data_IF_284522516265
#
_entry.id   IF_284522516265
#
_cell.length_a   1.000
_cell.length_b   1.000
_cell.length_c   1.000
_cell.angle_alpha   90.00
_cell.angle_beta   90.00
_cell.angle_gamma   90.00
#
_symmetry.space_group_name_H-M   'P 1'
#
loop_
_entity.id
_entity.type
_entity.pdbx_description
1 polymer ?
#
# COMPACT_ATOMS: atom_id res chain seq x y z
N UNK A 1 -29.25 23.37 1.25
CA UNK A 1 -29.02 21.95 1.49
C UNK A 1 -27.38 21.81 1.49
N UNK A 2 -26.30 22.39 1.90
CA UNK A 2 -25.16 22.42 1.60
C UNK A 2 -23.97 21.68 2.78
N UNK A 3 -24.98 21.26 3.92
CA UNK A 3 -24.65 21.25 5.17
C UNK A 3 -24.39 19.75 5.89
N UNK A 4 -25.17 19.11 4.76
CA UNK A 4 -25.59 17.52 5.35
C UNK A 4 -24.71 16.54 3.97
N UNK A 5 -23.91 16.88 3.54
CA UNK A 5 -23.37 16.70 2.04
C UNK A 5 -21.61 15.93 2.98
N UNK A 6 -21.54 17.58 3.06
CA UNK A 6 -20.03 17.30 3.66
C UNK A 6 -19.76 17.18 5.23
N UNK A 7 -20.41 16.70 5.75
CA UNK A 7 -20.74 16.01 6.90
C UNK A 7 -20.62 14.22 6.67
N UNK A 8 -21.46 13.82 6.01
CA UNK A 8 -21.36 13.10 5.58
C UNK A 8 -20.18 11.90 4.49
N UNK A 9 -19.33 13.01 3.55
CA UNK A 9 -18.10 13.12 3.06
C UNK A 9 -17.15 12.97 3.88
N UNK A 10 -17.12 13.55 5.19
CA UNK A 10 -15.96 13.79 5.84
C UNK A 10 -16.15 12.48 7.02
N UNK A 11 -16.71 11.79 7.34
CA UNK A 11 -17.46 10.69 7.90
C UNK A 11 -16.86 9.46 6.82
N UNK A 12 -17.03 9.72 6.01
CA UNK A 12 -16.55 8.69 4.62
C UNK A 12 -15.16 8.67 5.03
N UNK A 13 -14.33 9.79 4.87
CA UNK A 13 -12.82 9.59 4.14
C UNK A 13 -12.49 9.15 5.69
N UNK A 14 -12.94 9.77 6.90
CA UNK A 14 -12.35 8.90 7.97
C UNK A 14 -13.15 7.46 8.70
N UNK A 15 -13.48 7.19 7.89
CA UNK A 15 -13.91 5.47 7.99
C UNK A 15 -12.85 4.89 6.49
N UNK A 16 -12.48 5.61 6.03
CA UNK A 16 -11.86 5.02 4.90
C UNK A 16 -10.03 5.43 5.34
N UNK A 17 -9.70 6.20 6.15
CA UNK A 17 -8.66 6.43 7.37
C UNK A 17 -8.15 5.08 7.74
N UNK A 18 -9.49 4.97 8.92
CA UNK A 18 -9.47 4.07 9.66
C UNK A 18 -9.52 2.48 9.14
N UNK A 19 -10.10 2.67 7.90
CA UNK A 19 -9.77 0.71 7.45
C UNK A 19 -8.09 0.43 6.31
N UNK A 20 -8.11 1.48 6.37
CA UNK A 20 -6.51 1.45 5.76
C UNK A 20 -5.33 1.50 6.77
N UNK A 21 -5.66 2.34 7.90
CA UNK A 21 -4.52 2.17 8.98
C UNK A 21 -4.57 0.63 9.46
N UNK A 22 -5.91 0.04 9.81
CA UNK A 22 -6.33 -1.43 10.27
C UNK A 22 -5.60 -2.25 8.99
N UNK A 23 -5.85 -2.36 7.95
CA UNK A 23 -5.62 -2.98 7.32
C UNK A 23 -3.63 -3.17 7.06
N UNK A 24 -3.66 -1.77 7.25
CA UNK A 24 -1.49 -2.14 7.03
C UNK A 24 -1.24 -2.73 8.18
N UNK A 25 -1.50 -2.50 9.49
CA UNK A 25 -1.54 -2.64 10.68
C UNK A 25 -1.26 -4.23 10.74
N UNK A 26 -2.47 -4.38 10.34
CA UNK A 26 -2.88 -5.88 10.20
C UNK A 26 -1.96 -6.98 8.82
N UNK A 27 -1.88 -5.97 8.08
CA UNK A 27 -0.98 -7.17 6.96
C UNK A 27 0.75 -6.88 7.48
N UNK A 28 0.59 -6.16 8.18
CA UNK A 28 2.40 -6.08 8.18
C UNK A 28 2.51 -6.94 10.06
N UNK A 29 1.81 -7.99 10.50
CA UNK A 29 1.53 -8.78 11.48
C UNK A 29 1.43 -9.58 11.03
N UNK A 30 0.82 -10.26 9.38
CA UNK A 30 1.68 -11.47 8.81
C UNK A 30 2.49 -12.13 8.54
N UNK A 31 3.22 -13.23 8.77
CA UNK A 31 4.18 -13.94 8.62
C UNK A 31 4.53 -13.92 7.49
N UNK A 32 5.86 -13.43 6.88
CA UNK A 32 6.90 -12.71 5.61
C UNK A 32 5.86 -11.32 5.35
N UNK A 33 5.49 -11.37 5.39
CA UNK A 33 5.25 -9.33 4.82
C UNK A 33 6.56 -8.91 5.10
N UNK A 34 6.66 -8.81 3.96
CA UNK A 34 7.93 -7.40 4.51
C UNK A 34 7.26 -5.97 4.29
N UNK A 35 7.70 -4.71 4.30
CA UNK A 35 7.38 -3.34 3.86
C UNK A 35 7.24 -3.29 2.50
N UNK A 36 7.75 -4.25 1.26
CA UNK A 36 7.71 -3.21 0.00
C UNK A 36 6.30 -4.57 -0.60
N UNK A 37 5.70 -5.71 0.39
CA UNK A 37 4.72 -6.05 0.39
C UNK A 37 3.67 -5.23 1.02
N UNK A 38 3.62 -4.65 1.95
CA UNK A 38 2.54 -3.61 2.67
C UNK A 38 2.48 -2.70 1.31
N UNK A 39 3.87 -1.85 0.73
CA UNK A 39 3.77 -0.55 0.24
C UNK A 39 3.24 -1.29 -1.55
N UNK A 40 2.72 -2.31 -1.61
CA UNK A 40 2.61 -2.46 -3.22
C UNK A 40 0.71 -2.94 -2.51
N UNK A 41 0.69 -3.46 -2.01
CA UNK A 41 -0.79 -3.38 -1.29
C UNK A 41 -1.39 -2.42 -1.17
N UNK A 42 -0.96 -1.52 -0.23
CA UNK A 42 -1.67 0.00 -0.11
C UNK A 42 -1.40 1.03 -1.36
N UNK A 43 -0.73 0.59 -2.26
CA UNK A 43 -0.73 1.41 -3.40
C UNK A 43 -1.98 0.58 -4.09
N UNK A 44 -2.35 -0.77 -4.05
CA UNK A 44 -3.33 -1.16 -5.14
C UNK A 44 -4.58 -0.82 -4.69
N UNK A 45 -4.95 -0.86 -3.50
CA UNK A 45 -6.06 -0.19 -2.57
C UNK A 45 -6.43 1.18 -2.74
N UNK A 46 -5.28 1.87 -2.90
CA UNK A 46 -5.25 3.27 -3.13
C UNK A 46 -6.13 3.63 -4.71
N UNK A 47 -5.11 2.83 -5.40
CA UNK A 47 -5.14 3.04 -6.79
C UNK A 47 -6.82 2.93 -7.28
N UNK A 48 -7.00 1.40 -6.71
CA UNK A 48 -8.18 0.96 -7.27
C UNK A 48 -9.58 2.29 -6.59
N UNK A 49 -9.57 2.76 -5.57
CA UNK A 49 -10.51 3.33 -4.52
C UNK A 49 -10.03 4.88 -5.43
N UNK A 50 -8.90 5.50 -6.38
CA UNK A 50 -8.96 6.39 -6.74
C UNK A 50 -9.70 6.56 -8.40
N UNK A 51 -9.31 5.07 -8.41
CA UNK A 51 -9.98 4.91 -10.23
C UNK A 51 -12.13 4.46 -10.19
N UNK A 52 -12.58 3.68 -8.88
CA UNK A 52 -13.53 3.58 -9.06
C UNK A 52 -14.33 4.56 -8.03
N UNK A 53 -13.46 5.56 -7.74
CA UNK A 53 -14.47 6.07 -6.44
C UNK A 53 -15.01 5.75 -4.95
N UNK A 54 -15.24 4.46 -5.09
CA UNK A 54 -15.89 3.49 -4.15
C UNK A 54 -14.81 3.24 -2.78
N UNK A 55 -15.77 3.51 -1.78
CA UNK A 55 -15.29 2.82 -0.41
C UNK A 55 -14.19 1.98 -0.50
N UNK A 56 -13.03 1.73 0.55
CA UNK A 56 -12.25 0.62 0.37
C UNK A 56 -12.87 -0.61 0.90
N UNK A 57 -13.57 -0.30 2.00
CA UNK A 57 -14.96 -1.43 2.43
C UNK A 57 -15.63 -1.93 1.95
N UNK A 58 -16.23 -1.50 0.58
CA UNK A 58 -17.43 -1.87 -0.14
C UNK A 58 -16.70 -2.52 -1.55
N UNK A 59 -15.43 -1.70 -1.44
CA UNK A 59 -14.70 -3.16 -3.22
C UNK A 59 -13.83 -4.40 -2.40
N UNK A 60 -13.35 -3.93 -1.13
CA UNK A 60 -12.69 -5.24 -0.63
C UNK A 60 -12.99 -5.93 0.72
N UNK A 61 -14.55 -5.15 1.15
CA UNK A 61 -14.88 -6.02 2.75
C UNK A 61 -14.14 -5.62 3.71
N UNK A 62 -13.90 -6.03 4.46
CA UNK A 62 -13.21 -6.22 5.79
C UNK A 62 -11.79 -6.08 5.72
N UNK A 63 -11.06 -5.64 6.76
CA UNK A 63 -9.86 -5.07 6.39
C UNK A 63 -8.51 -5.55 6.63
N UNK A 64 -9.30 -6.72 7.94
CA UNK A 64 -8.49 -7.74 8.88
C UNK A 64 -8.60 -8.89 7.29
N UNK A 65 -10.02 -9.29 7.37
CA UNK A 65 -9.77 -10.36 5.55
C UNK A 65 -9.26 -10.08 4.77
N UNK A 66 -9.27 -9.02 4.27
CA UNK A 66 -8.71 -8.62 2.94
C UNK A 66 -6.76 -8.38 3.71
N UNK A 67 -6.53 -8.01 4.72
CA UNK A 67 -4.91 -8.22 5.10
C UNK A 67 -4.68 -10.09 5.14
N UNK A 68 -5.51 -10.43 5.11
CA UNK A 68 -4.79 -11.90 5.31
C UNK A 68 -4.47 -12.27 4.33
N UNK A 69 -5.58 -12.38 3.10
CA UNK A 69 -5.86 -12.59 1.52
C UNK A 69 -4.96 -12.02 1.08
N UNK A 70 -4.56 -10.76 1.02
CA UNK A 70 -3.48 -10.13 0.59
C UNK A 70 -2.05 -11.06 0.70
N UNK A 71 -2.00 -11.45 2.35
CA UNK A 71 -0.54 -12.24 2.74
C UNK A 71 -0.51 -13.00 1.83
N UNK A 72 -1.48 -14.42 1.47
CA UNK A 72 -1.63 -15.36 1.14
C UNK A 72 -1.80 -14.91 -0.46
N UNK A 73 -1.66 -14.41 -0.88
CA UNK A 73 -1.30 -13.91 -2.48
C UNK A 73 -0.05 -13.70 -3.00
N UNK A 74 0.41 -12.77 -1.88
CA UNK A 74 1.66 -11.70 -1.78
C UNK A 74 3.02 -12.06 -0.83
N UNK A 75 2.49 -13.33 0.18
CA UNK A 75 3.91 -13.94 0.62
C UNK A 75 3.73 -15.03 0.15
N UNK A 76 5.16 -15.15 -1.10
CA UNK A 76 5.24 -16.51 -1.77
C UNK A 76 6.08 -17.08 -0.97
N UNK A 77 5.85 -18.59 -0.77
CA UNK A 77 5.78 -19.57 -0.26
C UNK A 77 7.79 -19.51 0.38
N UNK A 78 8.28 -18.87 -0.59
CA UNK A 78 9.45 -19.40 -1.22
C UNK A 78 10.33 -17.85 -0.41
N UNK A 79 11.21 -17.68 0.48
CA UNK A 79 11.75 -16.77 0.68
C UNK A 79 12.76 -16.63 -0.06
N UNK A 80 13.21 -17.43 -1.18
CA UNK A 80 14.48 -17.39 -1.81
C UNK A 80 14.34 -16.43 -3.06
N UNK A 81 13.07 -15.96 -3.49
CA UNK A 81 13.22 -15.11 -4.83
C UNK A 81 13.65 -13.62 -4.22
N UNK A 82 13.10 -13.12 -2.60
CA UNK A 82 12.73 -12.00 -2.10
C UNK A 82 14.66 -11.27 -2.25
N UNK A 83 15.44 -12.43 -1.72
CA UNK A 83 17.08 -11.41 -1.98
C UNK A 83 17.57 -11.19 -2.77
N UNK A 84 16.88 -11.48 -4.23
CA UNK A 84 17.62 -10.94 -5.57
C UNK A 84 16.55 -9.79 -5.92
N UNK A 85 15.67 -9.38 -5.29
CA UNK A 85 15.57 -8.19 -5.68
C UNK A 85 15.45 -6.91 -5.32
N UNK A 86 16.14 -7.40 -3.50
CA UNK A 86 16.26 -6.26 -2.82
C UNK A 86 17.49 -5.15 -3.65
N UNK A 87 18.44 -6.37 -4.06
CA UNK A 87 19.88 -5.70 -4.26
C UNK A 87 19.56 -4.95 -5.69
N UNK A 88 18.68 -5.48 -6.56
CA UNK A 88 18.54 -4.77 -7.83
C UNK A 88 17.87 -3.42 -7.82
N UNK A 89 16.94 -3.42 -6.93
CA UNK A 89 16.03 -2.39 -6.39
C UNK A 89 16.68 -0.68 -5.72
N UNK A 90 17.89 -1.52 -5.20
CA UNK A 90 18.53 -0.10 -4.02
C UNK A 90 19.35 -0.18 -5.66
N UNK A 91 20.28 -0.45 -6.32
CA UNK A 91 20.79 -0.04 -7.13
C UNK A 91 20.16 1.15 -8.55
N UNK A 92 19.31 0.53 -8.38
CA UNK A 92 18.66 1.42 -9.67
C UNK A 92 17.91 3.20 -9.68
N UNK A 93 17.54 3.33 -8.01
CA UNK A 93 16.73 4.32 -7.18
C UNK A 93 19.07 5.14 -6.56
N UNK A 94 19.60 4.32 -6.19
CA UNK A 94 20.57 4.82 -5.74
C UNK A 94 21.46 5.47 -7.23
N UNK A 95 21.68 4.71 -8.36
CA UNK A 95 22.35 5.15 -9.46
C UNK A 95 21.26 6.59 -9.97
N UNK A 96 20.30 6.31 -9.82
CA UNK A 96 19.64 8.07 -10.41
C UNK A 96 19.88 8.97 -9.12
N UNK A 97 19.91 9.09 -8.15
CA UNK A 97 20.09 10.20 -7.24
C UNK A 97 21.55 10.56 -7.65
N UNK A 98 22.69 9.20 -7.74
CA UNK A 98 24.71 9.41 -8.16
C UNK A 98 24.47 10.30 -9.62
N UNK A 99 23.53 9.87 -10.46
CA UNK A 99 23.49 10.85 -11.68
C UNK A 99 22.95 12.08 -11.28
N UNK A 100 22.69 12.85 -10.71
CA UNK A 100 21.33 13.61 -10.13
C UNK A 100 22.95 14.47 -9.92
N UNK A 101 23.74 14.06 -8.73
CA UNK A 101 24.47 14.94 -8.47
C UNK A 101 25.56 15.64 -9.35
N UNK A 102 26.14 13.98 -10.10
CA UNK A 102 26.78 14.18 -11.03
C UNK A 102 26.92 15.66 -12.33
N UNK A 103 25.33 15.54 -12.22
CA UNK A 103 24.75 16.96 -13.61
C UNK A 103 25.00 17.95 -12.96
N UNK A 104 24.67 18.18 -11.47
CA UNK A 104 24.55 18.91 -10.95
C UNK A 104 26.15 19.41 -9.83
N UNK A 105 27.41 19.92 -10.67
CA UNK A 105 28.60 19.79 -9.96
C UNK A 105 28.74 20.88 -8.51
N UNK A 106 29.59 20.36 -8.17
CA UNK A 106 30.00 21.20 -7.24
C UNK A 106 31.09 20.91 -6.68
#
# INVERSE_FOLDING_TARGET
MAKKDRTTDAAREKDREKWMARFQVRLAMQPGVDRAVVLQAVKEVTTHCADTGEHPRTAFGDPDAHAVQVAARLVPADRAARARRHDAAVDGLGSVLKRARDIAGL
#
